data_IF_117021360067
#
_entry.id   IF_117021360067
#
_cell.length_a   1.000
_cell.length_b   1.000
_cell.length_c   1.000
_cell.angle_alpha   90.00
_cell.angle_beta   90.00
_cell.angle_gamma   90.00
#
_symmetry.space_group_name_H-M   'P 1'
#
loop_
_entity.id
_entity.type
_entity.pdbx_description
1 polymer ?
#
# COMPACT_ATOMS: atom_id res chain seq x y z
N UNK A 1 -12.98 11.86 -3.12
CA UNK A 1 -11.47 11.76 -3.21
C UNK A 1 -11.01 10.72 -2.09
N UNK A 2 -10.12 9.76 -2.48
CA UNK A 2 -9.95 8.42 -1.68
C UNK A 2 -8.85 8.12 -1.63
N UNK A 3 -8.06 7.28 -0.76
CA UNK A 3 -6.87 7.00 -0.50
C UNK A 3 -6.73 5.77 -0.54
N UNK A 4 -5.55 4.84 -1.32
CA UNK A 4 -5.43 3.34 -0.29
C UNK A 4 -4.07 3.36 -0.16
N UNK A 5 -3.80 2.84 1.20
CA UNK A 5 -2.79 2.62 1.89
C UNK A 5 -2.56 0.91 1.41
N UNK A 6 -1.05 0.75 0.55
CA UNK A 6 -0.46 -0.46 0.55
C UNK A 6 0.88 -0.82 1.07
N UNK A 7 1.14 -1.85 1.35
CA UNK A 7 2.01 -2.32 1.51
C UNK A 7 2.78 -3.68 0.99
N UNK A 8 4.20 -3.55 0.52
CA UNK A 8 4.77 -4.57 -0.17
C UNK A 8 6.15 -4.64 0.15
N UNK A 9 6.45 -5.92 -0.57
CA UNK A 9 7.79 -6.44 -0.13
C UNK A 9 8.60 -6.81 -1.95
N UNK A 10 9.64 -5.59 -1.61
CA UNK A 10 10.59 -5.74 -2.61
C UNK A 10 12.04 -6.58 -2.71
N UNK A 11 12.38 -7.45 -2.93
CA UNK A 11 13.24 -8.05 -3.12
C UNK A 11 14.70 -7.58 -4.13
N UNK A 12 15.97 -6.99 -3.61
CA UNK A 12 16.88 -6.46 -4.04
C UNK A 12 17.41 -7.79 -4.80
N UNK A 13 18.03 -7.94 -6.16
CA UNK A 13 18.61 -8.57 -6.77
C UNK A 13 19.90 -8.63 -6.65
N UNK A 14 20.57 -9.52 -6.04
CA UNK A 14 21.71 -10.25 -4.92
C UNK A 14 22.73 -10.35 -6.49
N UNK A 15 23.78 -9.87 -6.51
CA UNK A 15 25.19 -10.31 -6.86
C UNK A 15 25.38 -11.36 -6.58
N UNK A 16 24.94 -12.74 -6.81
CA UNK A 16 25.77 -13.97 -6.56
C UNK A 16 25.81 -14.56 -5.14
N UNK A 17 24.57 -15.10 -5.17
CA UNK A 17 24.73 -15.97 -3.76
C UNK A 17 24.85 -16.51 -2.66
N UNK A 18 24.27 -15.31 -2.01
CA UNK A 18 24.32 -14.82 -0.16
C UNK A 18 23.15 -14.18 0.23
N UNK A 19 21.98 -15.25 -0.15
CA UNK A 19 20.54 -14.82 0.22
C UNK A 19 20.73 -13.78 1.89
N UNK A 20 20.37 -12.76 1.56
CA UNK A 20 20.77 -11.74 3.08
C UNK A 20 19.65 -11.12 3.27
N UNK A 21 18.79 -11.91 2.66
CA UNK A 21 17.09 -11.95 3.19
C UNK A 21 16.57 -10.92 4.35
N UNK A 22 16.61 -9.51 3.86
CA UNK A 22 15.66 -8.63 4.24
C UNK A 22 15.09 -8.12 3.29
N UNK A 23 13.64 -8.85 3.30
CA UNK A 23 12.97 -8.19 1.98
C UNK A 23 12.79 -6.68 2.38
N UNK A 24 12.98 -5.85 1.59
CA UNK A 24 12.55 -4.36 1.84
C UNK A 24 10.90 -3.98 1.67
N UNK A 25 10.50 -3.60 2.88
CA UNK A 25 9.19 -3.11 2.93
C UNK A 25 8.92 -1.82 2.66
N UNK A 26 7.83 -1.35 1.62
CA UNK A 26 7.29 -0.08 0.58
C UNK A 26 6.45 -0.07 1.36
N UNK A 27 5.88 1.55 1.61
CA UNK A 27 4.73 2.05 1.62
C UNK A 27 4.25 2.49 0.79
N UNK A 28 3.23 2.36 0.17
CA UNK A 28 2.63 3.74 -0.48
C UNK A 28 1.05 4.08 -0.47
N UNK A 29 0.75 5.03 -0.77
CA UNK A 29 -0.10 6.00 -0.85
C UNK A 29 -0.40 6.40 -2.22
N UNK A 30 -1.81 5.84 -2.67
CA UNK A 30 -2.49 5.65 -3.65
C UNK A 30 -4.02 6.76 -3.57
N UNK A 31 -3.89 8.42 -4.32
CA UNK A 31 -4.48 9.36 -4.24
C UNK A 31 -5.65 8.60 -5.74
N UNK A 32 -6.99 8.11 -5.20
CA UNK A 32 -8.00 8.09 -6.25
C UNK A 32 -9.02 9.24 -6.71
N UNK A 33 -8.76 9.99 -7.78
CA UNK A 33 -9.43 10.80 -8.13
C UNK A 33 -10.67 10.32 -9.16
N UNK A 34 -12.17 10.81 -9.08
CA UNK A 34 -13.41 10.19 -9.79
C UNK A 34 -13.21 11.19 -10.59
N UNK A 35 -13.16 11.30 -11.61
CA UNK A 35 -14.01 11.88 -12.90
C UNK A 35 -15.32 11.09 -13.64
N UNK A 36 -15.87 12.21 -14.09
CA UNK A 36 -17.25 12.08 -15.05
C UNK A 36 -17.02 10.50 -15.86
N UNK A 37 -15.73 10.22 -16.35
CA UNK A 37 -15.69 9.03 -17.38
C UNK A 37 -15.06 8.33 -17.35
N UNK A 38 -14.01 8.53 -16.06
CA UNK A 38 -12.56 7.75 -15.82
C UNK A 38 -12.50 8.11 -14.44
N UNK A 39 -11.36 6.86 -14.17
CA UNK A 39 -10.69 7.31 -12.86
C UNK A 39 -9.46 7.18 -12.98
N UNK A 40 -8.76 8.39 -12.29
CA UNK A 40 -7.62 8.44 -12.16
C UNK A 40 -7.13 8.04 -10.47
N UNK A 41 -5.53 6.98 -10.46
CA UNK A 41 -5.03 6.65 -9.57
C UNK A 41 -3.45 7.31 -9.49
N UNK A 42 -3.02 8.14 -8.44
CA UNK A 42 -1.85 8.77 -8.60
C UNK A 42 -1.33 8.49 -7.26
N UNK A 43 -0.19 8.10 -7.56
CA UNK A 43 0.87 7.89 -6.16
C UNK A 43 1.52 9.38 -5.76
N UNK A 44 0.85 9.27 -4.19
CA UNK A 44 1.25 10.42 -3.13
C UNK A 44 2.05 10.39 -2.58
N UNK A 45 2.32 9.03 -2.10
CA UNK A 45 3.35 8.71 -1.10
C UNK A 45 4.24 7.44 -1.75
N UNK A 46 5.46 7.22 -2.19
CA UNK A 46 6.27 5.74 -1.76
C UNK A 46 7.64 6.31 -1.14
N UNK A 47 7.66 5.49 -0.64
CA UNK A 47 8.42 5.24 0.84
C UNK A 47 9.24 3.77 1.13
N UNK A 48 10.50 3.42 1.57
CA UNK A 48 11.25 2.57 2.35
C UNK A 48 10.92 2.55 3.86
N UNK A 49 9.61 1.78 4.40
CA UNK A 49 9.47 1.64 5.64
C UNK A 49 11.00 1.42 6.47
N UNK A 50 10.95 1.57 7.37
CA UNK A 50 12.32 1.43 8.45
C UNK A 50 11.51 0.43 9.16
N UNK A 51 12.11 -0.70 9.35
CA UNK A 51 11.77 -1.99 9.87
C UNK A 51 11.93 -1.74 11.61
N UNK A 52 12.31 -0.79 12.16
CA UNK A 52 12.85 -0.28 13.45
C UNK A 52 11.47 0.73 13.62
N UNK A 53 10.87 1.68 13.00
CA UNK A 53 9.84 2.47 12.89
C UNK A 53 8.16 1.57 13.72
N UNK A 54 7.65 2.00 14.70
CA UNK A 54 6.57 1.35 15.02
C UNK A 54 5.57 1.99 13.82
N UNK A 55 5.39 2.58 13.39
CA UNK A 55 4.96 3.93 12.54
C UNK A 55 3.96 4.79 13.59
N UNK A 56 3.13 5.99 12.71
CA UNK A 56 2.20 6.41 13.71
C UNK A 56 1.00 5.68 12.83
N UNK A 57 0.10 5.66 14.02
CA UNK A 57 -1.47 5.37 14.06
C UNK A 57 -2.26 5.84 12.77
N UNK A 58 -2.00 5.25 11.68
CA UNK A 58 -3.34 5.51 10.48
C UNK A 58 -4.92 5.46 11.09
N UNK A 59 -5.53 6.17 11.39
CA UNK A 59 -7.00 5.55 11.61
C UNK A 59 -7.64 5.80 10.70
N UNK A 60 -7.63 5.98 9.51
CA UNK A 60 -8.15 5.28 8.41
C UNK A 60 -7.79 3.75 8.03
N UNK A 61 -6.65 3.15 8.35
CA UNK A 61 -6.47 1.50 8.32
C UNK A 61 -7.01 1.06 9.70
N UNK A 62 -6.52 1.66 10.45
CA UNK A 62 -7.79 1.28 11.64
C UNK A 62 -8.93 1.39 12.04
N UNK A 63 -9.51 2.05 11.56
CA UNK A 63 -11.31 2.16 11.14
C UNK A 63 -11.18 0.75 9.94
N UNK A 64 -10.70 0.64 8.94
CA UNK A 64 -10.93 -0.22 7.92
C UNK A 64 -10.20 -1.90 8.80
N UNK A 65 -9.86 -1.79 9.98
CA UNK A 65 -9.81 -3.31 10.45
C UNK A 65 -8.14 -3.64 9.81
N UNK A 66 -7.40 -2.90 9.18
CA UNK A 66 -6.00 -3.24 8.56
C UNK A 66 -4.71 -2.54 9.54
N UNK A 67 -5.22 -3.31 10.80
CA UNK A 67 -3.97 -2.63 11.79
C UNK A 67 -2.74 -2.94 11.94
N UNK A 68 -2.61 -4.13 10.97
CA UNK A 68 -1.34 -4.73 10.66
C UNK A 68 -0.65 -3.66 9.64
N UNK A 69 -1.09 -2.68 8.51
CA UNK A 69 -0.55 -2.20 8.02
C UNK A 69 0.32 -0.86 8.31
N UNK A 70 1.96 -1.06 7.92
CA UNK A 70 2.72 -0.43 8.08
C UNK A 70 2.82 1.15 7.73
N UNK A 71 3.30 2.19 8.49
CA UNK A 71 3.36 3.33 7.53
C UNK A 71 4.36 3.76 8.27
N UNK A 72 5.37 4.67 7.50
CA UNK A 72 6.59 5.82 7.92
C UNK A 72 6.28 6.92 8.79
N UNK A 73 6.86 6.97 10.03
CA UNK A 73 6.63 7.82 10.91
C UNK A 73 6.65 9.52 10.55
N UNK A 74 7.08 9.63 9.17
CA UNK A 74 7.81 11.35 8.71
C UNK A 74 6.28 11.73 8.28
N UNK A 75 5.36 11.20 8.94
CA UNK A 75 4.27 12.07 8.34
C UNK A 75 3.84 12.43 6.84
N UNK A 76 4.56 12.13 6.02
CA UNK A 76 4.87 12.60 4.51
C UNK A 76 3.82 11.69 3.89
N UNK A 77 2.51 11.13 3.97
CA UNK A 77 1.61 10.66 3.34
C UNK A 77 0.25 11.57 4.00
N UNK A 78 -0.82 11.76 2.60
CA UNK A 78 -1.67 13.00 3.08
C UNK A 78 -3.08 12.47 4.23
N UNK A 79 -3.21 11.10 3.83
CA UNK A 79 -4.68 10.73 4.92
C UNK A 79 -4.62 10.11 5.70
N UNK A 80 -5.64 9.78 6.63
CA UNK A 80 -5.43 8.66 7.80
C UNK A 80 -4.42 9.01 9.06
N UNK A 81 -4.19 10.50 9.44
CA UNK A 81 -3.59 11.21 10.86
C UNK A 81 -4.77 11.40 11.10
N UNK A 82 -6.07 11.91 10.62
CA UNK A 82 -7.26 12.33 11.37
C UNK A 82 -8.49 11.03 11.86
N UNK A 83 -8.51 10.91 12.84
CA UNK A 83 -9.88 10.37 13.49
C UNK A 83 -10.98 10.52 13.13
N UNK A 84 -11.07 10.78 11.88
CA UNK A 84 -12.59 11.00 10.96
C UNK A 84 -13.30 9.84 10.20
N UNK A 85 -13.82 9.24 11.33
CA UNK A 85 -14.85 8.22 11.44
C UNK A 85 -15.69 7.59 10.14
N UNK A 86 -15.12 8.42 8.96
CA UNK A 86 -15.84 8.60 7.60
C UNK A 86 -15.40 6.89 6.78
N UNK A 87 -16.02 6.11 6.55
CA UNK A 87 -15.76 4.58 6.32
C UNK A 87 -15.29 4.95 4.95
N UNK A 88 -13.92 4.86 4.40
CA UNK A 88 -14.03 5.27 2.67
C UNK A 88 -14.94 3.84 2.06
N UNK A 89 -16.00 4.64 1.04
CA UNK A 89 -16.94 3.69 0.45
C UNK A 89 -15.94 2.31 -0.64
N UNK A 90 -16.75 1.11 -0.37
CA UNK A 90 -16.64 0.23 -1.32
C UNK A 90 -15.34 -0.85 -1.01
N UNK A 91 -15.67 -1.78 -0.80
CA UNK A 91 -15.47 -3.03 -1.07
C UNK A 91 -14.93 -3.37 -2.54
N UNK A 92 -13.73 -3.32 -2.80
CA UNK A 92 -13.06 -3.84 -3.73
C UNK A 92 -12.36 -5.23 -3.15
N UNK A 93 -13.09 -6.29 -3.63
CA UNK A 93 -12.14 -7.55 -3.13
C UNK A 93 -10.71 -7.15 -4.83
N UNK A 94 -9.97 -7.05 -4.52
CA UNK A 94 -8.55 -7.31 -5.50
C UNK A 94 -8.78 -9.03 -5.39
N UNK A 95 -9.39 -9.30 -6.58
CA UNK A 95 -9.19 -10.65 -7.03
C UNK A 95 -8.27 -10.96 -7.94
N UNK A 96 -7.44 -11.65 -7.52
CA UNK A 96 -5.93 -11.96 -8.16
C UNK A 96 -6.23 -12.93 -9.35
N UNK A 97 -6.66 -12.55 -10.27
CA UNK A 97 -6.85 -13.58 -11.43
C UNK A 97 -5.60 -13.89 -11.94
N UNK A 98 -4.80 -15.17 -11.63
CA UNK A 98 -4.04 -15.86 -11.77
C UNK A 98 -4.84 -16.40 -13.22
N UNK A 99 -4.21 -15.82 -13.89
CA UNK A 99 -4.38 -16.02 -15.68
C UNK A 99 -2.88 -17.11 -15.78
N UNK A 100 -3.04 -18.01 -15.63
CA UNK A 100 -1.94 -19.51 -15.73
C UNK A 100 -2.18 -19.09 -17.47
N UNK A 101 -1.15 -18.97 -18.39
CA UNK A 101 -1.27 -18.68 -19.71
C UNK A 101 -0.91 -20.18 -20.09
N UNK A 102 -1.48 -21.23 -20.39
CA UNK A 102 -1.59 -22.52 -20.69
C UNK A 102 -1.42 -21.98 -22.35
N UNK A 103 -0.18 -22.15 -22.37
CA UNK A 103 0.75 -22.63 -24.11
C UNK A 103 0.20 -24.22 -24.51
N UNK A 104 -0.78 -23.71 -25.09
CA UNK A 104 -1.36 -24.79 -26.28
C UNK A 104 -0.32 -24.82 -27.54
N UNK A 105 0.50 -25.95 -27.80
CA UNK A 105 1.06 -26.04 -28.75
C UNK A 105 1.06 -26.60 -29.86
#
# INVERSE_FOLDING_TARGET
>A
MWYYHLNFTAKTKEARGLDSGIDNLFFVEVKRIEHKNYEEMLVSCFCMVNPADNGRTCYGCTNHGTVDMKHPDTGEYFAGHLDVFLPFGCFGEWSDSDDDDTYVW
#
